data_IF_488993164781
#
_entry.id   IF_488993164781
#
_cell.length_a   1.000
_cell.length_b   1.000
_cell.length_c   1.000
_cell.angle_alpha   90.00
_cell.angle_beta   90.00
_cell.angle_gamma   90.00
#
_symmetry.space_group_name_H-M   'P 1'
#
loop_
_entity.id
_entity.type
_entity.pdbx_description
1 polymer ?
#
# COMPACT_ATOMS: atom_id res chain seq x y z
N UNK A 1 15.24 14.79 1.54
CA UNK A 1 14.43 15.68 0.57
C UNK A 1 13.19 15.07 0.72
N UNK A 2 12.03 15.62 0.82
CA UNK A 2 10.70 15.26 1.00
C UNK A 2 10.17 14.33 -0.24
N UNK A 3 10.75 14.75 -1.21
CA UNK A 3 9.98 14.60 -2.63
C UNK A 3 10.37 13.07 -3.63
N UNK A 4 11.57 13.00 -2.59
CA UNK A 4 12.36 11.36 -2.95
C UNK A 4 11.55 10.09 -2.22
N UNK A 5 10.93 9.45 -2.71
CA UNK A 5 10.57 8.12 -2.36
C UNK A 5 12.08 7.49 -1.21
N UNK A 6 11.58 7.04 0.08
CA UNK A 6 12.48 6.59 1.02
C UNK A 6 13.18 4.90 0.60
N UNK A 7 14.50 4.98 1.10
CA UNK A 7 15.48 4.29 0.39
C UNK A 7 15.73 2.82 1.60
N UNK A 8 14.61 2.56 1.93
CA UNK A 8 14.81 1.86 3.01
C UNK A 8 12.91 1.38 3.68
N UNK A 9 12.43 0.29 2.61
CA UNK A 9 12.80 -0.63 1.96
C UNK A 9 12.92 0.53 0.57
N UNK A 10 13.93 -0.04 -0.07
CA UNK A 10 14.25 0.83 -1.45
C UNK A 10 13.13 0.64 -2.59
N UNK A 11 12.51 1.56 -2.83
CA UNK A 11 11.39 2.26 -3.74
C UNK A 11 11.85 2.95 -4.41
N UNK A 12 11.97 2.38 -5.69
CA UNK A 12 12.29 2.71 -7.46
C UNK A 12 10.68 3.57 -7.62
N UNK A 13 10.45 4.82 -7.18
CA UNK A 13 9.05 5.41 -7.66
C UNK A 13 8.11 5.53 -7.06
N UNK A 14 7.61 4.49 -6.40
CA UNK A 14 6.27 4.49 -5.66
C UNK A 14 6.73 5.79 -4.50
N UNK A 15 5.52 6.69 -4.30
CA UNK A 15 5.01 7.62 -3.29
C UNK A 15 4.25 6.88 -1.91
N UNK A 16 4.74 6.87 -1.16
CA UNK A 16 4.17 6.16 0.11
C UNK A 16 3.30 6.69 0.55
N UNK A 17 2.78 5.89 1.30
CA UNK A 17 1.20 6.23 2.23
C UNK A 17 1.65 6.59 3.39
N UNK A 18 1.56 7.28 4.23
CA UNK A 18 1.75 7.33 5.68
C UNK A 18 1.11 7.37 6.92
N UNK A 19 1.18 7.35 7.95
CA UNK A 19 0.38 7.49 8.79
C UNK A 19 -0.42 8.82 8.88
N UNK A 20 0.30 9.88 8.44
CA UNK A 20 -0.09 11.12 8.32
C UNK A 20 0.28 11.87 7.10
N UNK A 21 -1.19 12.55 6.70
CA UNK A 21 -0.37 13.29 5.22
C UNK A 21 0.86 14.29 5.53
N UNK A 22 1.36 14.53 4.70
CA UNK A 22 2.67 16.36 4.60
C UNK A 22 2.49 16.61 3.22
N UNK A 23 3.22 17.55 2.50
CA UNK A 23 2.67 18.30 1.49
C UNK A 23 3.34 17.30 -0.10
N UNK A 24 4.04 16.59 -0.25
CA UNK A 24 4.25 15.40 -1.19
C UNK A 24 3.94 14.15 -0.89
N UNK A 25 3.46 13.58 0.26
CA UNK A 25 3.13 11.98 0.32
C UNK A 25 1.97 11.94 0.86
N UNK A 26 1.43 10.74 0.86
CA UNK A 26 0.28 10.61 0.96
C UNK A 26 -0.47 9.70 2.58
N UNK A 27 -2.14 10.61 3.75
CA UNK A 27 -1.53 9.92 4.52
C UNK A 27 -2.52 8.62 4.51
N UNK A 28 -3.31 8.49 6.12
CA UNK A 28 -4.30 7.31 6.38
C UNK A 28 -3.61 5.76 6.27
N UNK A 29 -2.29 5.45 6.02
CA UNK A 29 -1.64 3.82 6.30
C UNK A 29 -0.78 3.68 7.08
N UNK A 30 0.02 3.43 6.98
CA UNK A 30 0.48 3.07 8.66
C UNK A 30 2.35 3.51 8.59
N UNK A 31 2.99 3.68 9.58
CA UNK A 31 4.77 3.91 9.56
C UNK A 31 5.61 3.14 9.88
N UNK A 32 4.57 1.46 9.81
CA UNK A 32 5.21 0.41 9.24
C UNK A 32 5.93 -0.33 8.30
N UNK A 33 6.12 -1.43 8.19
CA UNK A 33 5.53 -1.71 6.93
C UNK A 33 4.75 -2.83 6.85
N UNK A 34 4.08 -2.83 5.62
CA UNK A 34 2.59 -3.97 5.10
C UNK A 34 1.24 -3.14 4.60
N UNK A 35 1.14 -1.95 4.48
CA UNK A 35 0.23 -0.90 3.86
C UNK A 35 0.50 -0.91 2.52
N UNK A 36 -0.49 -0.66 2.05
CA UNK A 36 -0.54 -0.69 0.53
C UNK A 36 -0.41 0.62 0.11
N UNK A 37 0.98 0.95 -0.78
CA UNK A 37 1.37 2.14 -1.56
C UNK A 37 -0.02 2.19 -2.78
N UNK A 38 -1.04 1.62 -2.75
CA UNK A 38 -2.35 2.04 -3.51
C UNK A 38 -3.29 2.82 -3.40
N UNK A 39 -3.86 3.73 -4.26
CA UNK A 39 -4.39 5.01 -4.09
C UNK A 39 -5.98 3.45 -4.36
N UNK A 40 -6.10 2.94 -5.65
CA UNK A 40 -7.20 2.70 -6.21
C UNK A 40 -6.81 1.22 -6.80
N UNK A 41 -8.16 0.46 -7.34
CA UNK A 41 -7.31 -0.96 -7.99
C UNK A 41 -8.66 -1.11 -8.85
N UNK A 42 -8.56 -1.77 -9.86
CA UNK A 42 -9.77 -2.08 -10.86
C UNK A 42 -10.23 -3.53 -10.07
N UNK A 43 -11.88 -2.98 -9.78
CA UNK A 43 -12.57 -4.54 -8.94
C UNK A 43 -13.61 -5.45 -9.90
N UNK A 44 -14.02 -6.24 -9.97
CA UNK A 44 -14.66 -7.12 -10.70
C UNK A 44 -15.88 -7.10 -9.64
N UNK A 45 -17.16 -8.21 -10.42
CA UNK A 45 -17.98 -9.20 -9.40
C UNK A 45 -17.37 -10.18 -8.99
N UNK A 46 -17.61 -9.84 -7.56
CA UNK A 46 -18.02 -10.94 -6.19
C UNK A 46 -16.00 -9.63 -5.38
N UNK A 47 -15.32 -9.12 -5.93
CA UNK A 47 -14.58 -8.64 -5.34
C UNK A 47 -14.71 -7.14 -4.93
N UNK A 48 -14.38 -6.61 -3.92
CA UNK A 48 -14.54 -5.19 -3.35
C UNK A 48 -13.20 -4.33 -3.47
N UNK A 49 -12.65 -3.41 -3.66
CA UNK A 49 -11.37 -2.88 -3.22
C UNK A 49 -11.15 -2.65 -2.06
N UNK A 50 -12.26 -2.29 -1.08
CA UNK A 50 -12.16 -2.33 0.18
C UNK A 50 -11.99 -3.49 0.94
N UNK A 51 -12.06 -4.28 0.67
CA UNK A 51 -11.92 -5.64 1.19
C UNK A 51 -10.92 -6.27 0.90
N UNK A 52 -10.04 -6.06 -0.14
CA UNK A 52 -8.61 -6.23 -0.54
C UNK A 52 -7.67 -5.62 0.32
N UNK A 53 -7.81 -4.58 -0.22
CA UNK A 53 -6.98 -3.45 0.54
C UNK A 53 -7.05 -2.79 1.92
N UNK A 54 -7.94 -3.61 2.58
CA UNK A 54 -8.29 -3.08 3.78
C UNK A 54 -7.27 -4.83 4.61
N UNK A 55 -7.27 -5.84 4.15
CA UNK A 55 -6.86 -7.26 4.54
C UNK A 55 -5.05 -7.12 5.01
N UNK A 56 -4.62 -6.22 4.59
CA UNK A 56 -3.00 -6.08 5.15
C UNK A 56 -2.39 -6.22 6.68
N UNK A 57 -2.14 -6.70 6.99
CA UNK A 57 -1.12 -6.68 8.56
C UNK A 57 0.36 -5.53 8.80
N UNK A 58 0.12 -4.57 9.63
CA UNK A 58 1.29 -3.58 9.13
C UNK A 58 2.10 -3.93 10.85
N UNK A 59 3.36 -3.88 10.58
CA UNK A 59 4.27 -4.53 11.69
C UNK A 59 5.57 -3.91 11.58
N UNK A 60 6.67 -3.17 12.47
CA UNK A 60 7.50 -2.69 12.47
C UNK A 60 8.64 -4.18 12.41
N UNK A 61 8.27 -5.70 12.11
CA UNK A 61 8.58 -6.90 12.31
C UNK A 61 8.20 -7.07 10.46
N UNK A 62 9.22 -7.46 9.70
CA UNK A 62 8.80 -7.73 8.40
C UNK A 62 8.41 -9.26 7.99
N UNK A 63 8.94 -9.94 8.79
CA UNK A 63 7.91 -11.55 9.25
C UNK A 63 6.65 -11.46 9.60
N UNK A 64 6.15 -10.64 10.21
CA UNK A 64 4.89 -10.31 10.81
C UNK A 64 3.49 -9.99 9.91
N UNK A 65 4.20 -9.12 8.81
CA UNK A 65 3.14 -8.51 8.13
C UNK A 65 2.79 -9.18 7.46
N UNK A 66 1.24 -9.21 6.62
CA UNK A 66 0.34 -9.68 5.74
C UNK A 66 0.05 -9.06 4.82
N UNK A 67 0.71 -8.76 3.56
CA UNK A 67 0.18 -7.61 1.88
C UNK A 67 -1.38 -7.75 1.80
N UNK A 68 -2.13 -6.52 1.30
CA UNK A 68 -2.92 -6.97 0.20
C UNK A 68 -2.46 -7.98 -0.54
N UNK A 69 -3.06 -8.82 -1.09
CA UNK A 69 -3.40 -10.00 -2.57
C UNK A 69 -4.35 -8.98 -3.72
N UNK A 70 -3.63 -8.64 -4.58
CA UNK A 70 -4.10 -7.76 -5.45
C UNK A 70 -4.73 -8.92 -6.45
N UNK A 71 -5.95 -9.23 -6.75
CA UNK A 71 -6.18 -10.18 -7.70
C UNK A 71 -5.48 -9.80 -9.11
N UNK A 72 -4.96 -11.01 -10.30
CA UNK A 72 -5.12 -10.30 -11.54
C UNK A 72 -6.25 -11.22 -12.36
N UNK A 73 -6.69 -10.05 -13.05
CA UNK A 73 -8.14 -10.05 -13.77
C UNK A 73 -7.24 -10.09 -15.41
N UNK A 74 -8.25 -11.06 -16.23
CA UNK A 74 -7.69 -11.00 -17.67
C UNK A 74 -9.09 -11.38 -18.15
N UNK A 75 -9.38 -10.13 -18.86
CA UNK A 75 -10.59 -10.11 -19.73
C UNK A 75 -10.43 -11.46 -21.10
N UNK A 76 -11.25 -12.58 -20.93
CA UNK A 76 -10.84 -12.62 -22.45
C UNK A 76 -11.34 -12.26 -23.75
#
# INVERSE_FOLDING_TARGET
QEGFPTQDPVSCRIREVLSSPQQWRFGGGDDFYGDPNIIDMLDYEGINQYEVLSKYKSDAKYEKNVYAQIPFIYVK
#
